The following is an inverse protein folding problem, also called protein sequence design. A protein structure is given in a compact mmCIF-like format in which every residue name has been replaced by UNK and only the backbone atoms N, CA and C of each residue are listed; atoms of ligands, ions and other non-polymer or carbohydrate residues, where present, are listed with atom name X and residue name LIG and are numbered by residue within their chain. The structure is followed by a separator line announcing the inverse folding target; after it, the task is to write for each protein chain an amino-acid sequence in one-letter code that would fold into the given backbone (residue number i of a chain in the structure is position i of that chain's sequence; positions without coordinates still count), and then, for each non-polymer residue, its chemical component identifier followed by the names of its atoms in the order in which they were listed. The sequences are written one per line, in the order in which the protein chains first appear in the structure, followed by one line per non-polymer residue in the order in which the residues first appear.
data_IF_019095181172
#
_entry.id   IF_019095181172
#
_cell.length_a   1.000
_cell.length_b   1.000
_cell.length_c   1.000
_cell.angle_alpha   90.00
_cell.angle_beta   90.00
_cell.angle_gamma   90.00
#
_symmetry.space_group_name_H-M   'P 1'
#
loop_
_entity.id
_entity.type
_entity.pdbx_description
1 polymer ?
#
# COMPACT_ATOMS: atom_id res chain seq x y z
N UNK A 1 13.82 -2.35 1.49
CA UNK A 1 13.11 -3.52 1.64
C UNK A 1 12.36 -3.42 0.47
N UNK A 2 11.50 -5.06 0.40
CA UNK A 2 10.25 -5.09 -0.50
C UNK A 2 8.79 -4.26 -0.26
N UNK A 3 8.68 -3.39 -1.14
CA UNK A 3 7.21 -2.91 -1.36
C UNK A 3 6.42 -3.57 -2.20
N UNK A 4 5.48 -3.92 -2.23
CA UNK A 4 3.67 -4.49 -3.23
C UNK A 4 3.41 -3.08 -2.81
N UNK A 5 3.04 -2.84 -4.25
CA UNK A 5 1.32 -2.01 -4.19
C UNK A 5 0.50 -2.48 -5.31
N UNK A 6 -1.03 -2.12 -4.40
CA UNK A 6 -1.95 -3.09 -5.34
C UNK A 6 -3.03 -2.04 -5.66
N UNK A 7 -3.40 -1.80 -7.17
CA UNK A 7 -4.09 -1.00 -7.43
C UNK A 7 -2.95 0.59 -7.94
N UNK A 8 -2.41 0.77 -9.13
CA UNK A 8 -2.09 1.59 -9.91
C UNK A 8 -2.24 2.88 -9.82
N UNK A 9 -3.88 3.28 -9.44
CA UNK A 9 -4.30 4.27 -9.93
C UNK A 9 -3.69 5.98 -9.58
N UNK A 10 -4.34 7.25 -9.01
CA UNK A 10 -3.87 7.73 -9.13
C UNK A 10 -2.81 7.53 -7.66
N UNK A 11 -3.16 7.14 -6.60
CA UNK A 11 -2.86 7.23 -5.57
C UNK A 11 -1.86 6.37 -5.10
N UNK A 12 -1.96 4.62 -5.86
CA UNK A 12 -1.33 3.84 -5.76
C UNK A 12 0.35 4.11 -6.92
N UNK A 13 0.22 4.68 -8.03
CA UNK A 13 0.75 4.95 -8.83
C UNK A 13 1.98 6.54 -8.31
N UNK A 14 0.90 7.03 -8.06
CA UNK A 14 2.19 8.25 -6.66
C UNK A 14 2.87 7.58 -6.21
N UNK A 15 2.32 6.57 -5.36
CA UNK A 15 3.25 6.16 -4.25
C UNK A 15 4.17 5.24 -4.63
N UNK A 16 4.01 4.86 -5.87
CA UNK A 16 5.07 3.98 -6.57
C UNK A 16 5.78 4.73 -6.70
N UNK A 17 5.61 5.57 -7.58
CA UNK A 17 6.75 6.93 -7.97
C UNK A 17 7.54 7.45 -7.57
N UNK A 18 6.84 7.92 -6.10
CA UNK A 18 7.62 8.44 -4.71
C UNK A 18 8.48 7.60 -4.05
N UNK A 19 8.17 6.34 -3.86
CA UNK A 19 9.07 5.53 -3.03
C UNK A 19 10.25 4.95 -4.25
N UNK A 20 9.87 4.66 -5.37
CA UNK A 20 10.77 4.26 -6.40
C UNK A 20 11.86 5.43 -6.87
N UNK A 21 11.84 6.38 -6.54
CA UNK A 21 12.25 7.58 -7.08
C UNK A 21 13.07 8.29 -5.79
N UNK A 22 12.67 8.02 -4.91
CA UNK A 22 13.29 8.61 -3.11
C UNK A 22 13.50 8.11 -2.44
N UNK A 23 13.89 6.56 -2.24
CA UNK A 23 14.42 5.83 -1.35
C UNK A 23 14.92 4.60 -2.41
N UNK A 24 15.75 3.80 -1.78
CA UNK A 24 16.29 2.21 -1.97
C UNK A 24 15.28 1.31 -1.99
N UNK A 25 14.16 1.30 -1.52
CA UNK A 25 13.49 0.36 -1.46
C UNK A 25 12.75 -0.37 -2.99
N UNK A 26 12.96 -1.50 -3.01
CA UNK A 26 12.42 -2.36 -3.99
C UNK A 26 10.94 -2.19 -4.08
N UNK A 27 10.26 -1.93 -5.45
CA UNK A 27 8.56 -1.65 -5.76
C UNK A 27 8.25 -2.70 -6.43
N UNK A 28 7.19 -3.59 -5.94
CA UNK A 28 6.21 -4.23 -6.93
C UNK A 28 4.55 -3.74 -7.03
N UNK A 29 4.38 -3.89 -8.22
CA UNK A 29 2.98 -3.65 -8.72
C UNK A 29 2.34 -4.27 -9.17
N UNK A 30 0.48 -4.32 -8.69
CA UNK A 30 -0.58 -5.10 -9.17
C UNK A 30 -1.44 -4.05 -10.12
N UNK A 31 -2.02 -4.35 -10.90
CA UNK A 31 -3.37 -3.70 -11.48
C UNK A 31 -3.83 -4.85 -12.34
N UNK A 32 -5.19 -4.79 -12.49
CA UNK A 32 -5.45 -5.10 -13.36
C UNK A 32 -5.78 -5.03 -14.60
N UNK A 33 -5.32 -3.72 -15.05
CA UNK A 33 -4.99 -3.50 -16.23
C UNK A 33 -3.22 -3.47 -16.65
N UNK A 34 -3.55 -4.70 -17.31
CA UNK A 34 -1.91 -5.01 -18.15
C UNK A 34 -1.46 -3.60 -18.67
N UNK A 35 -1.89 -2.93 -19.83
CA UNK A 35 -1.12 -1.70 -19.89
C UNK A 35 -0.80 -0.50 -18.67
N UNK A 36 -1.33 -1.25 -17.66
CA UNK A 36 -0.86 0.21 -16.81
C UNK A 36 0.14 0.10 -15.70
N UNK A 37 0.59 -1.54 -15.63
CA UNK A 37 1.36 -2.49 -15.48
C UNK A 37 2.62 -2.34 -15.71
N UNK A 38 2.67 -2.19 -17.40
CA UNK A 38 3.52 -2.52 -18.06
C UNK A 38 4.12 -0.48 -18.59
N UNK A 39 2.79 0.18 -18.62
CA UNK A 39 3.08 1.78 -18.25
C UNK A 39 3.98 1.80 -17.03
N UNK A 40 3.97 1.72 -15.83
CA UNK A 40 4.36 1.45 -14.82
C UNK A 40 6.15 1.40 -14.55
N UNK A 41 6.37 -0.36 -15.03
CA UNK A 41 7.74 -0.12 -15.38
C UNK A 41 8.26 0.38 -16.59
N UNK A 42 7.73 1.31 -17.23
CA UNK A 42 8.66 1.83 -18.13
C UNK A 42 8.73 3.35 -18.12
N UNK A 43 8.50 3.77 -16.72
CA UNK A 43 8.51 4.67 -16.22
C UNK A 43 9.20 4.61 -14.69
N UNK A 44 9.89 3.67 -14.63
CA UNK A 44 10.59 3.17 -13.36
C UNK A 44 10.03 3.28 -11.74
N UNK A 45 8.29 2.99 -12.27
CA UNK A 45 7.62 3.58 -10.84
C UNK A 45 7.65 1.85 -10.36
N UNK A 46 7.76 1.19 -10.83
CA UNK A 46 7.71 -0.32 -9.93
C UNK A 46 8.86 -1.43 -11.20
N UNK A 47 9.49 -2.00 -10.55
CA UNK A 47 11.11 -2.70 -11.05
C UNK A 47 9.95 -4.21 -11.85
N UNK A 48 9.16 -4.76 -11.16
CA UNK A 48 8.14 -5.60 -11.94
C UNK A 48 6.85 -5.55 -11.38
N UNK A 49 6.34 -6.60 -12.61
CA UNK A 49 4.82 -7.11 -11.85
C UNK A 49 4.79 -7.86 -10.14
N UNK A 50 3.55 -7.28 -9.51
CA UNK A 50 3.69 -8.11 -8.12
C UNK A 50 3.11 -9.51 -8.68
N UNK A 51 3.57 -10.65 -8.23
CA UNK A 51 2.83 -12.07 -8.28
C UNK A 51 2.90 -12.28 -6.64
N UNK A 52 2.30 -13.54 -6.69
CA UNK A 52 1.86 -14.05 -5.50
C UNK A 52 2.97 -14.49 -4.48
N UNK A 53 4.22 -15.00 -5.53
CA UNK A 53 5.78 -15.25 -4.76
C UNK A 53 6.59 -14.04 -4.53
N UNK A 54 5.90 -12.65 -5.07
CA UNK A 54 6.45 -11.16 -4.48
C UNK A 54 6.13 -10.95 -3.64
N UNK A 55 4.65 -11.25 -3.47
CA UNK A 55 4.01 -10.39 -2.40
C UNK A 55 3.63 -11.21 -0.89
N UNK A 56 4.66 -12.54 -1.23
CA UNK A 56 4.80 -13.28 0.22
C UNK A 56 6.84 -12.81 0.36
N UNK A 57 7.07 -11.77 -0.12
CA UNK A 57 8.36 -11.39 0.01
C UNK A 57 8.68 -10.22 0.79
N UNK A 58 7.32 -9.02 0.25
CA UNK A 58 7.17 -8.46 1.00
C UNK A 58 6.93 -7.84 2.15
N UNK A 59 7.48 -6.83 2.46
CA UNK A 59 7.68 -6.28 4.02
C UNK A 59 6.66 -5.00 4.13
N UNK A 60 6.14 -4.26 3.07
CA UNK A 60 4.98 -3.71 2.82
C UNK A 60 4.39 -3.96 2.16
N UNK A 61 2.74 -4.33 2.58
CA UNK A 61 1.86 -3.72 1.06
C UNK A 61 1.42 -2.58 0.80
N UNK A 62 0.79 -2.18 0.01
CA UNK A 62 0.09 -0.85 0.17
C UNK A 62 -1.07 -1.21 -0.86
N UNK A 63 -2.17 -1.20 -0.28
CA UNK A 63 -3.67 -1.30 -0.68
C UNK A 63 -4.19 -0.25 -1.14
N UNK A 64 -4.11 0.10 -2.73
CA UNK A 64 -4.90 1.44 -2.78
C UNK A 64 -5.76 0.95 -4.18
N UNK A 65 -7.37 0.51 -3.37
CA UNK A 65 -8.15 -0.28 -4.10
C UNK A 65 -9.56 0.62 -3.46
N UNK A 66 -10.62 0.54 -3.72
CA UNK A 66 -11.99 1.15 -3.04
C UNK A 66 -12.19 0.05 -2.44
N UNK A 67 -12.81 0.56 -1.33
CA UNK A 67 -13.38 0.04 -0.27
C UNK A 67 -13.45 -1.78 -0.09
N UNK A 68 -14.40 -1.99 -1.22
CA UNK A 68 -14.54 -3.39 -0.74
C UNK A 68 -14.04 -4.16 -1.79
N UNK A 69 -13.13 -3.83 -2.81
CA UNK A 69 -12.09 -4.44 -3.62
C UNK A 69 -10.88 -4.60 -2.77
N UNK A 70 -10.31 -3.94 -1.76
CA UNK A 70 -9.66 -3.88 -0.95
C UNK A 70 -9.80 -4.92 0.22
N UNK A 71 -10.90 -4.73 1.01
CA UNK A 71 -11.27 -6.42 1.28
C UNK A 71 -11.20 -7.74 0.93
N UNK A 72 -11.91 -7.69 -0.84
CA UNK A 72 -11.81 -9.17 -1.01
C UNK A 72 -10.58 -9.08 -1.36
N UNK A 73 -9.72 -8.22 -1.73
CA UNK A 73 -7.98 -8.81 -2.47
C UNK A 73 -7.81 -9.13 -1.19
N UNK A 74 -7.47 -8.72 0.00
CA UNK A 74 -6.83 -8.89 1.42
C UNK A 74 -7.37 -10.41 1.83
N UNK A 75 -8.36 -10.53 1.82
CA UNK A 75 -9.07 -11.59 2.26
C UNK A 75 -8.56 -12.39 1.34
N UNK A 76 -8.53 -13.09 0.25
CA UNK A 76 -8.07 -13.54 -1.00
C UNK A 76 -6.93 -13.69 -1.00
N UNK A 77 -5.47 -12.97 -0.56
CA UNK A 77 -4.42 -13.19 -0.46
C UNK A 77 -3.70 -13.22 0.93
N UNK A 78 -4.57 -13.28 2.13
CA UNK A 78 -4.33 -13.34 3.33
C UNK A 78 -3.02 -14.36 3.77
N UNK A 79 -3.03 -15.63 2.99
CA UNK A 79 -2.39 -16.58 3.34
C UNK A 79 -1.07 -16.71 2.68
N UNK A 80 -0.81 -15.70 1.71
CA UNK A 80 0.25 -15.34 1.13
C UNK A 80 1.24 -14.02 1.50
N UNK A 81 0.62 -13.32 2.42
CA UNK A 81 0.90 -11.91 3.03
C UNK A 81 2.33 -12.75 4.32
N UNK A 82 3.36 -12.46 3.82
CA UNK A 82 4.57 -12.16 4.92
C UNK A 82 4.67 -12.44 6.48
N UNK A 83 4.34 -13.44 7.18
CA UNK A 83 4.30 -13.20 8.78
C UNK A 83 5.23 -12.04 9.17
N UNK A 84 4.57 -10.95 10.03
CA UNK A 84 5.39 -10.00 10.56
C UNK A 84 5.16 -8.76 9.43
N UNK A 85 4.69 -8.72 7.95
CA UNK A 85 4.56 -7.60 7.24
C UNK A 85 3.80 -6.98 7.61
N UNK A 86 3.62 -5.61 6.89
CA UNK A 86 2.92 -4.62 7.17
C UNK A 86 1.54 -4.26 5.72
N UNK A 87 -0.03 -4.91 5.76
CA UNK A 87 -0.59 -4.48 4.95
C UNK A 87 -1.30 -3.00 5.49
N UNK A 88 -1.40 -1.95 4.49
CA UNK A 88 -2.01 -0.87 4.63
C UNK A 88 -2.83 -0.65 3.52
N UNK A 89 -3.87 0.02 4.03
CA UNK A 89 -5.13 0.31 2.67
C UNK A 89 -4.79 1.90 2.54
N UNK A 90 -5.44 2.72 1.61
CA UNK A 90 -5.49 3.92 1.16
C UNK A 90 -6.70 4.42 0.83
N UNK A 91 -7.79 3.84 1.07
CA UNK A 91 -9.00 4.33 1.59
C UNK A 91 -9.78 5.19 2.07
N UNK A 92 -10.61 6.08 1.50
CA UNK A 92 -11.23 6.75 2.81
C UNK A 92 -12.14 6.56 4.07
N UNK A 93 -12.97 5.04 3.89
CA UNK A 93 -13.32 4.76 4.79
C UNK A 93 -13.13 3.62 5.66
N UNK A 94 -12.82 4.07 6.76
CA UNK A 94 -12.22 3.02 7.15
C UNK A 94 -12.73 1.93 8.31
N UNK A 95 -14.27 2.12 8.89
CA UNK A 95 -14.78 1.62 9.62
C UNK A 95 -14.77 0.16 9.24
N UNK A 96 -15.54 -0.42 7.98
CA UNK A 96 -15.63 -1.72 7.07
C UNK A 96 -14.55 -2.25 6.94
N UNK A 97 -13.80 -1.71 6.70
CA UNK A 97 -12.12 -2.01 6.20
C UNK A 97 -11.30 -2.42 7.64
N UNK A 98 -11.63 -1.75 8.16
CA UNK A 98 -10.56 -2.32 9.41
C UNK A 98 -11.47 -3.20 10.36
N UNK A 99 -12.69 -2.77 10.60
CA UNK A 99 -13.82 -4.28 11.44
C UNK A 99 -13.09 -5.23 10.44
N UNK A 100 -13.28 -5.90 9.09
CA UNK A 100 -13.04 -6.79 9.02
C UNK A 100 -11.29 -7.25 8.45
N UNK A 101 -10.52 -6.45 8.40
CA UNK A 101 -9.14 -7.16 8.08
C UNK A 101 -8.19 -6.72 9.37
N UNK A 102 -8.66 -6.25 10.39
CA UNK A 102 -8.08 -6.62 11.52
C UNK A 102 -7.90 -7.77 11.90
N UNK A 103 -9.11 -8.26 12.54
CA UNK A 103 -9.20 -10.04 12.98
C UNK A 103 -8.67 -10.94 12.11
N UNK A 104 -8.73 -10.53 10.98
CA UNK A 104 -8.06 -11.62 9.87
C UNK A 104 -6.42 -11.39 9.55
N UNK A 105 -6.36 -9.89 9.73
CA UNK A 105 -4.49 -10.56 10.30
C UNK A 105 -4.28 -10.55 11.37
N UNK A 106 -4.79 -10.41 12.60
CA UNK A 106 -4.44 -11.01 13.45
C UNK A 106 -3.89 -12.88 13.49
N UNK A 107 -5.45 -13.21 13.04
CA UNK A 107 -5.77 -14.88 12.60
C UNK A 107 -4.15 -15.07 11.86
N UNK A 108 -4.27 -14.51 10.41
CA UNK A 108 -2.92 -14.96 9.44
C UNK A 108 -1.28 -14.42 9.84
N UNK A 109 -1.46 -13.63 10.82
CA UNK A 109 0.30 -13.37 11.55
C UNK A 109 0.90 -12.20 10.88
N UNK A 110 -0.09 -11.11 9.69
CA UNK A 110 0.40 -9.74 9.49
C UNK A 110 -0.13 -8.95 10.44
N UNK A 111 0.32 -7.75 9.92
CA UNK A 111 -0.28 -6.60 10.83
C UNK A 111 -1.21 -5.51 9.74
N UNK A 112 -2.33 -5.23 9.80
CA UNK A 112 -2.84 -4.34 8.83
C UNK A 112 -3.36 -2.75 9.89
N UNK A 113 -3.00 -1.90 8.90
CA UNK A 113 -2.83 -0.47 9.22
C UNK A 113 -3.87 0.49 8.32
N UNK A 114 -4.90 0.65 9.02
CA UNK A 114 -6.08 1.52 8.32
C UNK A 114 -5.11 2.84 7.54
N UNK A 115 -5.11 3.59 6.76
CA UNK A 115 -4.04 4.44 5.85
C UNK A 115 -5.18 5.18 4.69
N UNK A 116 -5.47 6.33 5.26
CA UNK A 116 -5.90 7.66 4.38
C UNK A 116 -5.06 8.74 4.42
N UNK A 117 -4.40 9.05 2.79
CA UNK A 117 -3.71 9.48 2.17
C UNK A 117 -4.60 11.05 1.99
N UNK A 118 -4.24 11.86 2.85
CA UNK A 118 -5.24 13.19 2.64
C UNK A 118 -4.79 14.13 0.81
N UNK A 119 -4.43 13.56 -0.23
CA UNK A 119 -4.14 13.99 -1.29
C UNK A 119 -5.14 13.45 -2.60
N UNK A 120 -5.65 14.19 -3.48
CA UNK A 120 -6.12 13.97 -4.65
C UNK A 120 -6.20 14.91 -5.28
N UNK A 121 -6.81 14.43 -6.59
CA UNK A 121 -7.07 15.13 -7.56
C UNK A 121 -8.45 14.76 -8.42
N UNK A 122 -9.13 15.90 -9.13
CA UNK A 122 -10.37 15.49 -9.84
C UNK A 122 -10.48 14.34 -11.22
N UNK A 123 -8.80 13.93 -11.63
CA UNK A 123 -8.65 13.11 -12.17
C UNK A 123 -8.30 11.50 -11.21
N UNK A 124 -8.33 10.78 -12.32
CA UNK A 124 -8.05 8.91 -11.85
C UNK A 124 -7.18 8.68 -12.48
N UNK A 125 -6.83 7.80 -12.39
CA UNK A 125 -5.71 6.62 -13.26
C UNK A 125 -4.00 6.88 -13.06
N UNK A 126 -3.45 5.95 -13.55
CA UNK A 126 -2.18 6.26 -13.77
C UNK A 126 -1.49 6.96 -14.16
N UNK A 127 -1.85 7.87 -15.57
CA UNK A 127 -1.65 8.93 -16.11
C UNK A 127 -1.55 9.79 -15.39
N UNK A 128 -2.39 10.08 -14.19
CA UNK A 128 -2.26 11.77 -13.50
C UNK A 128 -1.15 11.35 -12.12
N UNK A 129 -0.94 10.05 -12.08
CA UNK A 129 0.07 9.78 -10.39
C UNK A 129 0.94 10.57 -10.81
N UNK A 130 1.82 11.02 -9.88
CA UNK A 130 2.53 12.14 -9.86
C UNK A 130 3.72 12.14 -8.56
N UNK A 131 5.01 11.50 -8.86
CA UNK A 131 5.31 11.61 -7.24
C UNK A 131 5.67 13.00 -6.40
N UNK A 132 4.87 14.13 -6.69
CA UNK A 132 4.77 14.99 -5.75
C UNK A 132 3.23 15.40 -5.63
N UNK A 133 2.37 14.26 -5.60
CA UNK A 133 1.17 14.23 -5.23
C UNK A 133 1.12 14.10 -3.37
N UNK A 134 1.53 13.40 -2.78
CA UNK A 134 1.86 13.39 -1.57
C UNK A 134 2.82 14.90 -0.82
N UNK A 135 2.98 15.91 -1.83
CA UNK A 135 4.33 17.20 -0.62
C UNK A 135 3.31 17.67 -0.36
N UNK A 136 3.43 18.09 1.39
CA UNK A 136 2.49 19.04 2.26
C UNK A 136 1.42 17.90 2.32
N UNK A 137 1.00 17.07 2.23
CA UNK A 137 0.15 16.06 2.30
C UNK A 137 0.40 15.56 3.57
N UNK A 138 -1.09 15.19 4.59
CA UNK A 138 -1.09 14.65 5.57
C UNK A 138 -1.09 12.55 5.02
N UNK A 139 -1.01 11.73 6.23
CA UNK A 139 -1.45 10.56 5.95
C UNK A 139 -1.52 10.14 7.12
N UNK A 140 -3.43 10.23 7.52
CA UNK A 140 -3.65 9.37 8.23
C UNK A 140 -4.09 8.07 8.95
N UNK A 141 -3.38 7.61 9.77
CA UNK A 141 -3.23 5.93 10.22
C UNK A 141 -4.03 5.92 11.04
N UNK A 142 -5.13 4.34 11.32
CA UNK A 142 -6.40 4.04 11.85
C UNK A 142 -5.24 2.87 12.59
N UNK A 143 -4.40 2.82 13.84
CA UNK A 143 -4.04 1.81 14.72
C UNK A 143 -4.85 0.85 15.03
N UNK A 144 -4.16 -0.23 14.90
CA UNK A 144 -5.00 -1.84 15.40
C UNK A 144 -5.01 -1.54 16.96
N UNK A 145 -5.79 -2.20 17.79
CA UNK A 145 -5.98 -2.19 19.53
C UNK A 145 -4.41 -2.23 19.54
N UNK A 146 -3.73 -1.25 20.33
CA UNK A 146 -2.69 -1.55 20.87
C UNK A 146 -1.91 -0.29 20.94
N UNK A 147 -1.21 0.38 22.01
CA UNK A 147 -0.63 1.30 22.08
C UNK A 147 0.24 1.81 20.59
N UNK A 148 0.17 2.77 20.53
CA UNK A 148 1.14 3.31 19.37
C UNK A 148 2.58 3.28 19.77
N UNK A 149 3.12 2.70 20.98
CA UNK A 149 4.81 2.08 20.94
C UNK A 149 4.68 0.91 20.76
N UNK A 150 3.94 0.01 19.97
CA UNK A 150 3.63 -1.30 19.35
C UNK A 150 4.00 -1.20 17.69
N UNK A 151 3.79 0.36 17.14
CA UNK A 151 4.25 1.12 16.00
C UNK A 151 5.46 1.40 15.80
N UNK A 152 6.29 1.57 17.02
CA UNK A 152 7.67 1.73 17.07
C UNK A 152 8.96 0.80 16.16
N UNK A 153 8.23 -0.05 15.92
CA UNK A 153 8.91 -0.89 14.41
C UNK A 153 9.79 0.43 14.04
N UNK A 154 11.11 0.32 14.12
CA UNK A 154 12.35 0.54 13.37
C UNK A 154 12.39 1.02 11.61
N UNK A 155 11.13 0.24 11.50
CA UNK A 155 10.97 0.69 9.92
C UNK A 155 9.86 1.66 9.69
N UNK A 156 8.95 1.80 10.88
CA UNK A 156 7.91 2.96 10.41
C UNK A 156 8.04 3.83 11.15
N UNK A 157 8.86 4.30 11.58
CA UNK A 157 9.21 6.08 12.03
C UNK A 157 10.21 6.27 11.71
N UNK A 158 10.84 5.68 10.17
CA UNK A 158 11.82 6.06 8.92
C UNK A 158 11.09 7.05 8.26
N UNK A 159 10.16 6.75 7.78
CA UNK A 159 8.92 7.38 6.92
C UNK A 159 8.02 8.32 7.48
N UNK A 160 7.89 9.03 8.83
CA UNK A 160 6.88 9.51 9.00
C UNK A 160 7.43 11.07 9.91
N UNK A 161 8.83 11.14 9.33
CA UNK A 161 9.46 12.06 9.53
C UNK A 161 10.47 12.78 8.76
N UNK A 162 9.94 12.79 7.77
CA UNK A 162 10.55 13.57 6.26
C UNK A 162 9.39 14.65 5.83
#
# INVERSE_FOLDING_TARGET
MEIGIVGLGLIGGSLAKAISQNTDNTVYGFDISKPVVHKAMLVDAIEQPLTDKLLSQCDIVIVALYPQDTVDYVTSHADLFKKGSIVCDCSGVKRMVCEQLIPLAEEKGFLFVGGHPMAGREHSGFTYAKKSLFNNASMIFTPTKGPIESMESPHFTKYCRS
#
